data_IF_526290393751
#
_entry.id   IF_526290393751
#
_cell.length_a   1.000
_cell.length_b   1.000
_cell.length_c   1.000
_cell.angle_alpha   90.00
_cell.angle_beta   90.00
_cell.angle_gamma   90.00
#
_symmetry.space_group_name_H-M   'P 1'
#
loop_
_entity.id
_entity.type
_entity.pdbx_description
1 polymer ?
#
# COMPACT_ATOMS: atom_id res chain seq x y z
N UNK A 1 0.42 12.19 -8.26
CA UNK A 1 -0.81 11.60 -8.40
C UNK A 1 -0.36 10.87 -9.65
N UNK A 2 -0.33 9.09 -9.81
CA UNK A 2 0.23 8.26 -10.36
C UNK A 2 -1.20 7.39 -11.62
N UNK A 3 -0.47 6.53 -12.54
CA UNK A 3 -1.39 6.31 -13.12
C UNK A 3 -1.02 4.72 -13.58
N UNK A 4 -2.06 3.95 -13.24
CA UNK A 4 -1.78 2.90 -13.33
C UNK A 4 -2.31 2.56 -14.77
N UNK A 5 -1.42 1.60 -15.79
CA UNK A 5 -1.91 1.37 -17.03
C UNK A 5 -2.48 -0.36 -16.95
N UNK A 6 -3.68 -0.30 -17.30
CA UNK A 6 -3.93 -1.81 -17.10
C UNK A 6 -4.68 -2.33 -19.06
N UNK A 7 -3.89 -3.23 -19.58
CA UNK A 7 -4.43 -3.62 -20.88
C UNK A 7 -4.98 -2.47 -21.64
N UNK A 8 -3.84 -1.08 -21.44
CA UNK A 8 -4.23 0.21 -22.35
C UNK A 8 -4.93 1.06 -21.85
N UNK A 9 -5.70 0.85 -20.44
CA UNK A 9 -6.53 1.74 -20.03
C UNK A 9 -5.89 2.40 -18.54
N UNK A 10 -6.04 4.01 -18.84
CA UNK A 10 -5.13 4.35 -17.72
C UNK A 10 -6.39 5.02 -16.30
N UNK A 11 -5.47 4.24 -15.21
CA UNK A 11 -6.37 4.64 -14.02
C UNK A 11 -5.49 5.48 -12.80
N UNK A 12 -6.27 6.85 -13.19
CA UNK A 12 -5.39 7.68 -12.16
C UNK A 12 -5.54 7.53 -11.07
N UNK A 13 -4.67 7.65 -9.61
CA UNK A 13 -5.20 7.72 -8.32
C UNK A 13 -3.79 8.42 -7.83
N UNK A 14 -4.18 9.04 -6.09
CA UNK A 14 -3.12 9.65 -5.52
C UNK A 14 -2.22 8.56 -4.76
N UNK A 15 -2.30 7.68 -4.75
CA UNK A 15 -2.07 6.31 -4.19
C UNK A 15 -2.45 5.01 -4.83
N UNK A 16 -1.24 4.49 -5.33
CA UNK A 16 -1.79 2.54 -5.84
C UNK A 16 -0.81 1.84 -5.05
N UNK A 17 -1.88 1.52 -4.24
CA UNK A 17 -1.26 0.11 -3.30
C UNK A 17 -1.04 -1.20 -4.18
N UNK A 18 -0.16 -1.77 -3.78
CA UNK A 18 0.03 -3.56 -4.55
C UNK A 18 -0.13 -4.38 -3.54
N UNK A 19 -0.85 -5.60 -3.12
CA UNK A 19 -0.78 -6.29 -2.17
C UNK A 19 -0.53 -7.80 -3.05
N UNK A 20 -0.51 -9.05 -1.97
CA UNK A 20 -0.58 -10.11 -2.54
C UNK A 20 -1.45 -10.33 -3.28
N UNK A 21 -2.69 -10.39 -3.60
CA UNK A 21 -3.62 -10.85 -4.65
C UNK A 21 -4.28 -9.97 -5.57
N UNK A 22 -4.32 -7.77 -4.67
CA UNK A 22 -4.83 -6.70 -5.17
C UNK A 22 -3.99 -5.79 -6.08
N UNK A 23 -4.65 -4.75 -6.26
CA UNK A 23 -4.52 -3.38 -6.36
C UNK A 23 -5.43 -2.23 -5.80
N UNK A 24 -4.84 -1.34 -5.32
CA UNK A 24 -5.76 -0.60 -4.92
C UNK A 24 -5.42 1.18 -5.36
N UNK A 25 -6.39 1.94 -5.86
CA UNK A 25 -6.28 2.90 -6.28
C UNK A 25 -6.82 3.95 -5.01
N UNK A 26 -6.22 5.04 -4.72
CA UNK A 26 -6.94 5.85 -3.43
C UNK A 26 -6.55 7.32 -3.93
N UNK A 27 -7.46 8.12 -3.51
CA UNK A 27 -7.85 9.41 -3.89
C UNK A 27 -7.85 9.95 -2.51
N UNK A 28 -7.18 10.63 -0.84
CA UNK A 28 -7.17 10.60 0.29
C UNK A 28 -7.72 9.34 0.96
N UNK A 29 -8.73 9.33 1.52
CA UNK A 29 -9.45 7.77 2.48
C UNK A 29 -10.27 6.96 1.60
N UNK A 30 -10.50 7.80 -0.01
CA UNK A 30 -11.54 7.41 -0.65
C UNK A 30 -10.66 6.30 -1.78
N UNK A 31 -11.70 5.20 -1.98
CA UNK A 31 -10.82 4.12 -2.85
C UNK A 31 -11.62 4.73 -4.62
N UNK A 32 -10.78 4.66 -5.69
CA UNK A 32 -11.41 5.25 -6.38
C UNK A 32 -11.20 3.87 -7.79
N UNK A 33 -10.26 2.47 -7.24
CA UNK A 33 -10.98 1.23 -7.98
C UNK A 33 -10.19 0.23 -7.16
N UNK A 34 -10.42 -0.76 -7.54
CA UNK A 34 -10.26 -1.35 -7.04
C UNK A 34 -9.86 -3.33 -7.74
N UNK A 35 -8.71 -3.70 -8.01
CA UNK A 35 -8.86 -5.16 -8.64
C UNK A 35 -8.27 -5.96 -7.75
N UNK A 36 -9.10 -7.08 -7.52
CA UNK A 36 -9.07 -8.11 -6.83
C UNK A 36 -8.68 -9.71 -6.90
N UNK A 37 -8.54 -10.56 -6.90
CA UNK A 37 -7.91 -11.75 -7.14
C UNK A 37 -7.26 -12.14 -8.46
N UNK A 38 -5.82 -11.05 -8.66
CA UNK A 38 -4.98 -11.05 -9.23
C UNK A 38 -4.40 -11.98 -9.34
N UNK A 39 -4.29 -13.28 -10.10
CA UNK A 39 -2.69 -14.13 -9.91
C UNK A 39 -1.64 -13.98 -10.53
N UNK A 40 -2.00 -12.45 -12.21
CA UNK A 40 -0.85 -12.48 -12.88
C UNK A 40 -1.35 -10.84 -12.92
N UNK A 41 0.04 -9.99 -12.04
CA UNK A 41 0.73 -8.95 -12.11
C UNK A 41 1.21 -8.39 -13.76
N UNK A 42 1.90 -8.96 -14.49
CA UNK A 42 2.29 -8.81 -15.83
C UNK A 42 1.23 -7.49 -16.53
N UNK A 43 0.29 -7.56 -16.15
CA UNK A 43 -0.66 -6.64 -17.22
C UNK A 43 -1.33 -5.43 -16.71
N UNK A 44 -0.24 -5.11 -15.29
CA UNK A 44 -0.70 -4.01 -14.49
C UNK A 44 1.02 -3.29 -14.49
N UNK A 45 0.84 -1.95 -14.97
CA UNK A 45 2.26 -1.40 -15.37
C UNK A 45 1.85 0.42 -14.78
N UNK A 46 2.91 0.48 -13.77
CA UNK A 46 2.89 2.51 -13.28
C UNK A 46 3.75 2.83 -14.36
N UNK A 47 2.53 4.11 -14.69
CA UNK A 47 3.34 5.07 -15.84
C UNK A 47 4.42 6.30 -15.16
N UNK A 48 5.40 6.46 -16.24
CA UNK A 48 6.14 7.83 -15.75
C UNK A 48 7.25 7.07 -14.63
N UNK A 49 7.59 5.79 -14.26
CA UNK A 49 8.52 4.79 -13.41
C UNK A 49 8.25 5.02 -11.95
N UNK A 50 7.31 5.19 -11.62
CA UNK A 50 6.34 5.51 -10.25
C UNK A 50 6.45 4.29 -9.75
N UNK A 51 6.38 3.85 -8.61
CA UNK A 51 6.65 2.83 -7.82
C UNK A 51 5.51 2.24 -7.36
N UNK A 52 4.99 1.08 -6.75
CA UNK A 52 3.44 1.13 -5.86
C UNK A 52 3.69 2.06 -4.52
N UNK A 53 2.86 1.98 -3.66
CA UNK A 53 2.59 2.64 -2.15
C UNK A 53 2.77 1.92 -1.44
N UNK A 54 3.21 1.49 -0.31
CA UNK A 54 3.11 0.94 0.71
C UNK A 54 1.50 0.70 1.02
N UNK A 55 1.01 -0.82 1.48
CA UNK A 55 -0.47 -0.88 2.26
C UNK A 55 -0.18 -0.20 3.53
N UNK A 56 -1.06 0.32 3.54
CA UNK A 56 -1.30 1.85 5.04
C UNK A 56 -1.41 1.09 6.12
N UNK A 57 -2.03 -0.47 5.92
CA UNK A 57 -2.77 -1.15 7.26
C UNK A 57 -1.00 -1.76 7.55
N UNK A 58 -0.03 -2.34 6.82
CA UNK A 58 1.36 -2.97 6.96
C UNK A 58 2.08 -1.82 8.10
N UNK A 59 1.91 -0.76 7.30
CA UNK A 59 2.01 0.48 8.04
C UNK A 59 1.97 0.75 9.14
N UNK A 60 0.59 0.35 9.97
CA UNK A 60 -0.33 0.77 10.98
C UNK A 60 0.29 -0.23 12.10
N UNK A 61 0.03 -1.26 11.80
CA UNK A 61 0.37 -2.99 12.09
C UNK A 61 1.84 -2.35 12.87
N UNK A 62 3.12 -2.16 11.92
CA UNK A 62 4.36 -1.88 12.13
C UNK A 62 4.83 -1.00 12.75
N UNK A 63 3.67 0.09 12.76
CA UNK A 63 3.69 1.42 13.95
C UNK A 63 3.31 0.81 15.41
N UNK A 64 2.79 0.21 15.48
CA UNK A 64 1.98 -0.28 16.73
C UNK A 64 2.92 -1.22 17.55
N UNK A 65 3.52 -2.22 17.03
CA UNK A 65 5.11 -2.82 17.14
C UNK A 65 6.25 -2.61 17.61
N UNK A 66 6.60 -1.00 16.77
CA UNK A 66 8.01 -0.47 17.16
C UNK A 66 7.15 0.58 18.51
N UNK A 67 6.00 0.74 18.65
CA UNK A 67 5.39 1.38 19.84
C UNK A 67 5.36 0.45 20.99
N UNK A 68 5.16 -0.49 20.98
CA UNK A 68 4.69 -1.50 21.97
C UNK A 68 6.50 -1.89 22.65
N UNK A 69 7.31 -2.03 21.71
CA UNK A 69 8.82 -2.23 22.13
C UNK A 69 9.24 -1.03 22.80
N UNK A 70 9.27 0.61 22.34
CA UNK A 70 9.89 1.20 22.90
C UNK A 70 8.97 1.45 24.11
N UNK A 71 7.45 1.07 24.26
CA UNK A 71 7.16 1.08 25.89
C UNK A 71 7.74 0.18 26.70
N UNK A 72 7.62 -1.00 26.14
CA UNK A 72 8.32 -2.38 27.05
C UNK A 72 9.96 -2.26 27.23
N UNK A 73 10.59 -1.02 26.26
CA UNK A 73 12.00 -0.96 26.57
C UNK A 73 12.37 -0.04 28.16
N UNK A 74 11.13 0.94 28.15
CA UNK A 74 11.05 2.25 29.45
C UNK A 74 10.47 1.47 30.58
N UNK A 75 9.80 0.25 30.35
CA UNK A 75 8.84 -0.06 31.74
C UNK A 75 9.69 -1.13 31.73
N UNK A 76 10.38 -1.94 31.50
CA UNK A 76 11.17 -3.04 31.71
C UNK A 76 12.59 -3.29 31.94
N UNK A 77 13.25 -1.41 31.93
CA UNK A 77 14.38 -1.31 31.83
C UNK A 77 14.45 -1.25 33.64
N UNK A 78 13.59 -1.40 34.26
CA UNK A 78 13.67 -0.78 36.01
C UNK A 78 13.73 -2.65 36.55
N UNK A 79 15.16 -3.10 36.54
CA UNK A 79 15.05 -4.44 37.42
C UNK A 79 16.78 -4.37 37.78
#
# INVERSE_FOLDING_TARGET
>A
MKILLVSGEEFPAEKIIKTQDSIIGKNGDTEVFAFKGINDFSRFQLLGGSEFDLDPELEKEQRIADLEAAITALLGGAV
#
